data_IF_915057766816
#
_entry.id   IF_915057766816
#
_cell.length_a   1.000
_cell.length_b   1.000
_cell.length_c   1.000
_cell.angle_alpha   90.00
_cell.angle_beta   90.00
_cell.angle_gamma   90.00
#
_symmetry.space_group_name_H-M   'P 1'
#
loop_
_entity.id
_entity.type
_entity.pdbx_description
1 polymer ?
#
# COMPACT_ATOMS: atom_id res chain seq x y z
N UNK A 1 -6.95 -21.66 5.71
CA UNK A 1 -7.41 -20.73 6.98
C UNK A 1 -6.99 -20.00 6.82
N UNK A 2 -7.39 -18.84 6.57
CA UNK A 2 -6.93 -17.20 7.23
C UNK A 2 -6.28 -17.11 8.87
N UNK A 3 -5.08 -16.49 8.91
CA UNK A 3 -4.73 -16.74 10.36
C UNK A 3 -5.21 -15.17 10.84
N UNK A 4 -5.31 -15.10 12.17
CA UNK A 4 -5.51 -14.09 12.72
C UNK A 4 -4.96 -12.90 12.46
N UNK A 5 -5.16 -11.69 12.12
CA UNK A 5 -3.80 -10.48 11.42
C UNK A 5 -3.37 -9.65 12.86
N UNK A 6 -3.52 -10.40 14.18
CA UNK A 6 -2.73 -10.04 15.01
C UNK A 6 -1.41 -10.49 15.14
N UNK A 7 -1.34 -12.07 14.54
CA UNK A 7 -0.45 -12.66 14.63
C UNK A 7 0.41 -12.13 13.16
N UNK A 8 -0.36 -11.92 12.15
CA UNK A 8 0.59 -11.32 10.89
C UNK A 8 1.05 -10.09 10.80
N UNK A 9 0.37 -9.02 11.87
CA UNK A 9 1.53 -8.00 12.52
C UNK A 9 2.55 -8.57 13.01
N UNK A 10 2.59 -8.71 14.44
CA UNK A 10 3.70 -9.11 14.90
C UNK A 10 4.91 -10.10 13.99
N UNK A 11 4.43 -10.83 13.26
CA UNK A 11 5.38 -11.51 12.26
C UNK A 11 5.75 -10.70 11.41
N UNK A 12 4.93 -9.74 10.11
CA UNK A 12 5.18 -9.06 9.16
C UNK A 12 5.36 -7.66 9.27
N UNK A 13 5.02 -6.81 10.42
CA UNK A 13 4.88 -5.59 10.68
C UNK A 13 6.89 -4.89 10.22
N UNK A 14 7.47 -5.31 11.03
CA UNK A 14 9.08 -5.21 11.16
C UNK A 14 9.91 -4.91 9.86
N UNK A 15 9.24 -6.54 8.54
CA UNK A 15 9.58 -6.59 7.68
C UNK A 15 8.92 -5.74 6.30
N UNK A 16 7.92 -5.52 6.51
CA UNK A 16 6.98 -4.33 5.65
C UNK A 16 7.47 -2.74 6.13
N UNK A 17 7.49 -2.10 7.34
CA UNK A 17 8.32 -1.29 7.71
C UNK A 17 9.68 -1.23 7.28
N UNK A 18 10.59 -1.81 7.15
CA UNK A 18 11.29 -1.84 6.36
C UNK A 18 11.85 -1.67 4.86
N UNK A 19 10.70 -2.47 4.19
CA UNK A 19 10.75 -2.59 2.81
C UNK A 19 9.98 -1.44 2.34
N UNK A 20 8.63 -0.52 3.00
CA UNK A 20 8.16 0.43 2.59
C UNK A 20 8.93 1.61 2.77
N UNK A 21 10.02 2.10 4.45
CA UNK A 21 10.95 2.83 4.48
C UNK A 21 12.41 2.69 3.42
N UNK A 22 12.33 1.62 3.07
CA UNK A 22 13.35 1.71 1.94
C UNK A 22 13.25 2.56 0.85
N UNK A 23 11.81 2.83 0.50
CA UNK A 23 11.15 2.95 -0.70
C UNK A 23 10.87 4.53 -0.49
N UNK A 24 9.84 4.81 1.08
CA UNK A 24 9.35 5.66 1.08
C UNK A 24 10.19 7.21 1.43
N UNK A 25 11.67 6.53 1.93
CA UNK A 25 12.64 6.99 2.70
C UNK A 25 12.28 8.06 4.04
N UNK A 26 10.64 7.60 4.32
CA UNK A 26 9.86 8.50 5.53
C UNK A 26 9.73 7.63 6.23
N UNK A 27 9.39 7.72 8.02
CA UNK A 27 8.87 6.68 8.57
C UNK A 27 7.36 7.21 8.66
N UNK A 28 6.81 8.22 8.89
CA UNK A 28 5.06 7.92 8.76
C UNK A 28 4.31 8.03 7.26
N UNK A 29 5.29 7.64 6.25
CA UNK A 29 4.87 7.00 4.89
C UNK A 29 5.14 5.43 4.86
N UNK A 30 6.24 5.42 6.06
CA UNK A 30 6.22 3.95 5.74
C UNK A 30 4.96 3.01 6.75
N UNK A 31 4.88 4.02 7.80
CA UNK A 31 4.03 3.50 8.69
C UNK A 31 2.45 3.41 8.44
N UNK A 32 1.99 4.62 7.56
CA UNK A 32 1.28 4.56 6.76
C UNK A 32 0.71 3.44 5.85
N UNK A 33 1.87 2.74 5.21
CA UNK A 33 1.92 2.07 4.24
C UNK A 33 1.65 0.48 5.18
N UNK A 34 2.26 0.22 5.85
CA UNK A 34 2.26 -0.98 6.13
C UNK A 34 0.98 -0.95 7.30
N UNK A 35 -0.02 -0.06 7.86
CA UNK A 35 -1.33 -0.20 8.22
C UNK A 35 -2.49 -0.44 7.38
N UNK A 36 -2.04 0.32 6.02
CA UNK A 36 -2.81 0.34 4.71
C UNK A 36 -2.53 -1.23 3.90
N UNK A 37 -1.87 -2.16 3.91
CA UNK A 37 -1.33 -3.12 3.73
C UNK A 37 -2.25 -3.81 4.35
N UNK A 38 -1.88 -4.02 6.23
CA UNK A 38 -2.93 -5.23 6.96
C UNK A 38 -4.13 -4.56 7.08
N UNK A 39 -5.06 -3.18 6.65
CA UNK A 39 -6.72 -2.93 6.22
C UNK A 39 -7.03 -3.87 5.17
N UNK A 40 -6.29 -3.81 4.35
CA UNK A 40 -6.50 -4.44 3.01
C UNK A 40 -6.54 -6.01 2.97
N UNK A 41 -5.60 -6.59 3.55
CA UNK A 41 -5.55 -8.29 4.06
C UNK A 41 -6.89 -8.74 5.21
N UNK A 42 -7.24 -7.44 5.81
CA UNK A 42 -8.50 -7.86 6.27
C UNK A 42 -9.55 -7.79 5.74
N UNK A 43 -9.88 -6.64 4.96
CA UNK A 43 -10.82 -5.94 3.89
C UNK A 43 -10.92 -7.46 3.09
N UNK A 44 -10.32 -7.80 2.12
CA UNK A 44 -9.99 -8.57 0.95
C UNK A 44 -10.43 -10.17 1.44
N UNK A 45 -11.22 -10.89 0.82
CA UNK A 45 -11.62 -12.10 0.64
C UNK A 45 -11.07 -13.54 0.49
N UNK A 46 -9.39 -12.75 -0.26
CA UNK A 46 -8.87 -13.97 -0.99
C UNK A 46 -8.53 -15.09 -0.09
N UNK A 47 -8.52 -15.90 -0.24
CA UNK A 47 -8.30 -17.31 0.67
C UNK A 47 -6.91 -17.28 0.26
N UNK A 48 -5.64 -17.30 1.16
CA UNK A 48 -4.34 -17.92 0.59
C UNK A 48 -4.13 -19.43 1.54
N UNK A 49 -3.26 -20.13 -0.02
CA UNK A 49 -3.12 -21.81 0.08
C UNK A 49 -1.91 -21.44 1.47
N UNK A 50 -1.38 -20.75 1.40
CA UNK A 50 0.21 -20.89 2.29
C UNK A 50 0.90 -19.93 2.50
N UNK A 51 1.44 -19.92 3.73
CA UNK A 51 2.06 -18.92 4.37
C UNK A 51 3.01 -18.22 3.25
N UNK A 52 3.65 -18.72 3.08
CA UNK A 52 4.70 -18.22 1.89
C UNK A 52 3.87 -17.10 1.08
N UNK A 53 2.70 -17.41 0.41
CA UNK A 53 1.76 -16.75 -0.49
C UNK A 53 1.44 -15.88 0.43
N UNK A 54 1.39 -15.64 1.65
CA UNK A 54 0.83 -14.21 2.45
C UNK A 54 1.60 -13.67 2.58
N UNK A 55 3.31 -13.87 2.83
CA UNK A 55 3.74 -12.96 2.90
C UNK A 55 4.41 -12.53 1.24
N UNK A 56 4.30 -13.39 0.44
CA UNK A 56 4.97 -12.50 -0.93
C UNK A 56 3.94 -11.54 -1.14
N UNK A 57 2.48 -11.85 -0.86
CA UNK A 57 1.10 -10.91 -1.10
C UNK A 57 1.78 -9.81 -0.38
N UNK A 58 2.01 -9.41 0.75
CA UNK A 58 2.19 -8.57 1.81
C UNK A 58 3.44 -7.42 1.03
N UNK A 59 4.56 -8.37 0.86
CA UNK A 59 5.81 -7.59 0.25
C UNK A 59 5.07 -6.88 -0.78
N UNK A 60 4.30 -7.17 -1.86
CA UNK A 60 4.33 -6.84 -3.51
C UNK A 60 3.38 -6.01 -2.86
N UNK A 61 2.28 -5.52 -1.78
CA UNK A 61 1.24 -5.00 -1.71
C UNK A 61 2.37 -3.59 -1.02
N UNK A 62 2.76 -3.64 0.19
CA UNK A 62 3.60 -2.72 0.76
C UNK A 62 4.18 -1.91 -0.43
N UNK A 63 5.03 -2.87 -1.43
CA UNK A 63 6.36 -1.90 -2.09
C UNK A 63 5.54 -1.17 -2.85
N UNK A 64 3.87 -1.66 -3.52
CA UNK A 64 3.24 -1.16 -4.27
C UNK A 64 2.81 0.11 -3.90
N UNK A 65 1.96 0.36 -2.92
CA UNK A 65 1.94 1.40 -2.21
C UNK A 65 2.72 2.52 -1.81
N UNK A 66 3.64 1.67 -1.30
CA UNK A 66 5.07 2.85 -1.20
C UNK A 66 5.70 3.65 -2.57
N UNK A 67 5.39 2.55 -3.34
CA UNK A 67 6.39 3.38 -4.91
C UNK A 67 4.84 4.29 -5.04
N UNK A 68 3.72 4.18 -4.69
CA UNK A 68 2.62 5.21 -5.01
C UNK A 68 2.34 6.58 -4.27
N UNK A 69 2.66 6.06 -2.84
CA UNK A 69 3.13 7.36 -1.73
C UNK A 69 3.80 8.09 -2.65
N UNK A 70 5.42 7.43 -3.17
CA UNK A 70 6.60 7.99 -3.55
C UNK A 70 6.51 9.29 -4.86
N UNK A 71 5.39 8.94 -5.63
CA UNK A 71 5.07 8.92 -6.82
C UNK A 71 3.79 10.22 -6.27
N UNK A 72 2.94 9.87 -6.02
CA UNK A 72 1.73 10.92 -5.44
C UNK A 72 2.74 12.69 -4.53
N UNK A 73 4.16 12.39 -3.80
CA UNK A 73 4.61 13.49 -3.56
C UNK A 73 5.09 14.34 -4.48
N UNK A 74 5.39 13.32 -5.67
CA UNK A 74 5.98 14.28 -7.24
C UNK A 74 4.91 14.94 -7.65
N UNK A 75 3.85 14.43 -7.75
CA UNK A 75 2.71 14.92 -8.10
C UNK A 75 2.37 16.41 -8.10
N UNK A 76 1.87 16.05 -6.00
CA UNK A 76 1.84 17.13 -5.63
C UNK A 76 2.78 18.74 -5.96
N UNK A 77 3.79 18.31 -6.25
CA UNK A 77 4.73 19.50 -6.76
C UNK A 77 4.09 19.75 -8.14
N UNK A 78 3.63 19.41 -9.00
CA UNK A 78 2.59 19.55 -10.26
C UNK A 78 1.07 20.26 -10.15
N UNK A 79 1.15 20.92 -9.22
CA UNK A 79 -0.26 21.89 -9.19
C UNK A 79 -0.24 23.21 -9.71
N UNK A 80 -0.08 24.13 -10.77
CA UNK A 80 0.38 25.70 -10.52
C UNK A 80 -0.59 26.32 -9.81
N UNK A 81 -0.45 27.52 -9.10
CA UNK A 81 -1.35 28.02 -8.34
C UNK A 81 -1.89 28.77 -9.11
N UNK A 82 -3.59 28.27 -9.86
CA UNK A 82 -4.50 29.21 -10.35
C UNK A 82 -5.45 28.03 -11.80
N UNK A 83 -6.40 28.35 -10.96
CA UNK A 83 -7.67 27.18 -11.55
C UNK A 83 -9.10 27.28 -10.85
N UNK A 84 -9.80 27.89 -10.80
CA UNK A 84 -11.15 28.38 -10.25
C UNK A 84 -12.16 26.61 -10.90
N UNK A 85 -13.05 26.44 -9.32
CA UNK A 85 -13.96 25.58 -9.61
C UNK A 85 -13.84 24.67 -11.20
N UNK A 86 -14.54 23.23 -10.28
CA UNK A 86 -14.53 22.20 -11.68
C UNK A 86 -14.17 21.03 -11.63
N UNK A 87 -14.48 19.86 -10.90
CA UNK A 87 -14.50 18.78 -11.81
C UNK A 87 -14.25 17.57 -10.74
N UNK A 88 -15.77 16.90 -10.48
CA UNK A 88 -15.94 15.79 -9.15
C UNK A 88 -15.43 14.38 -10.02
N UNK A 89 -14.24 14.42 -10.72
CA UNK A 89 -13.63 13.16 -11.72
C UNK A 89 -12.59 12.71 -11.01
N UNK A 90 -12.77 11.87 -10.19
CA UNK A 90 -12.02 10.10 -9.92
C UNK A 90 -11.23 9.91 -10.88
N UNK A 91 -9.44 9.97 -10.59
CA UNK A 91 -8.58 9.24 -11.65
C UNK A 91 -8.29 8.67 -10.18
N UNK A 92 -9.21 7.27 -9.75
CA UNK A 92 -8.14 6.23 -9.08
C UNK A 92 -7.82 4.78 -10.62
N UNK A 93 -7.02 5.56 -11.35
CA UNK A 93 -6.30 5.19 -12.38
C UNK A 93 -5.75 4.32 -11.47
N UNK A 94 -4.92 2.90 -11.59
CA UNK A 94 -5.89 1.55 -12.08
C UNK A 94 -5.47 0.35 -11.60
N UNK A 95 -6.46 -0.17 -10.98
CA UNK A 95 -6.11 -1.71 -10.73
C UNK A 95 -7.55 -2.10 -12.35
N UNK A 96 -6.02 -2.64 -13.29
CA UNK A 96 -6.60 -4.53 -14.25
C UNK A 96 -4.96 -4.03 -14.79
N UNK A 97 -4.01 -5.03 -14.79
CA UNK A 97 -4.33 -6.34 -15.86
C UNK A 97 -3.85 -7.42 -14.84
N UNK A 98 -5.31 -8.54 -14.68
CA UNK A 98 -4.34 -9.72 -14.81
C UNK A 98 -4.55 -10.21 -16.73
N UNK A 99 -3.66 -10.59 -16.65
CA UNK A 99 -3.24 -11.29 -18.25
C UNK A 99 -1.71 -12.11 -17.86
#
# INVERSE_FOLDING_TARGET
>A
MKPPLKMLIEKYRNNLYTAAFNVCKNAQDAEDVVQDTFLQYWSQKKEFETEQHIRAWLLRVAINKAKNKNNTFFQAKRVPAGGLYGNPGLPVGGVVRIV
#
